data_IF_547365551059
#
_entry.id   IF_547365551059
#
_cell.length_a   1.000
_cell.length_b   1.000
_cell.length_c   1.000
_cell.angle_alpha   90.00
_cell.angle_beta   90.00
_cell.angle_gamma   90.00
#
_symmetry.space_group_name_H-M   'P 1'
#
loop_
_entity.id
_entity.type
_entity.pdbx_description
1 polymer ?
#
# COMPACT_ATOMS: atom_id res chain seq x y z
N UNK A 1 13.91 -8.84 9.81
CA UNK A 1 14.10 -7.47 10.61
C UNK A 1 13.68 -6.68 9.70
N UNK A 2 12.76 -6.04 9.83
CA UNK A 2 11.64 -5.21 8.73
C UNK A 2 12.84 -3.55 9.00
N UNK A 3 13.30 -3.09 8.12
CA UNK A 3 14.65 -1.86 8.36
C UNK A 3 12.89 -0.36 8.72
N UNK A 4 13.95 0.49 9.58
CA UNK A 4 13.93 1.89 9.33
C UNK A 4 15.09 2.30 9.59
N UNK A 5 15.05 3.06 8.46
CA UNK A 5 16.82 4.38 8.64
C UNK A 5 15.75 5.53 8.34
N UNK A 6 16.49 6.42 8.72
CA UNK A 6 16.28 8.08 8.82
C UNK A 6 15.28 8.21 7.98
N UNK A 7 15.48 8.08 6.90
CA UNK A 7 15.19 8.13 5.45
C UNK A 7 14.49 6.97 4.48
N UNK A 8 14.58 5.81 5.17
CA UNK A 8 13.88 4.53 4.29
C UNK A 8 13.27 3.65 5.49
N UNK A 9 11.90 3.15 5.50
CA UNK A 9 11.00 2.81 5.90
C UNK A 9 10.07 1.56 5.06
N UNK A 10 9.94 0.55 5.64
CA UNK A 10 9.13 -0.51 4.86
C UNK A 10 7.77 -0.36 5.85
N UNK A 11 6.62 -0.47 4.80
CA UNK A 11 4.77 -0.22 5.64
C UNK A 11 4.17 -1.36 4.96
N UNK A 12 3.42 -1.59 6.27
CA UNK A 12 2.48 -3.17 6.03
C UNK A 12 1.08 -2.36 5.90
N UNK A 13 0.26 -2.51 5.10
CA UNK A 13 -0.73 -1.54 5.09
C UNK A 13 -1.87 -3.01 4.73
N UNK A 14 -3.25 -2.59 5.49
CA UNK A 14 -4.24 -3.41 4.97
C UNK A 14 -5.44 -2.46 4.63
N UNK A 15 -5.78 -2.97 3.43
CA UNK A 15 -6.71 -2.51 2.55
C UNK A 15 -8.15 -3.10 2.29
N UNK A 16 -9.16 -2.65 2.93
CA UNK A 16 -10.33 -2.53 2.56
C UNK A 16 -10.97 -2.07 1.65
N UNK A 17 -11.37 -2.38 0.00
CA UNK A 17 -12.18 -1.64 -0.90
C UNK A 17 -13.13 -2.46 -1.31
N UNK A 18 -14.42 -1.40 -1.43
CA UNK A 18 -15.90 -2.01 -1.74
C UNK A 18 -15.28 -1.74 -3.18
N UNK A 19 -15.59 -2.55 -4.12
CA UNK A 19 -15.52 -2.26 -5.59
C UNK A 19 -16.77 -2.54 -6.09
N UNK A 20 -17.11 -1.73 -7.13
CA UNK A 20 -18.56 -1.70 -8.05
C UNK A 20 -17.74 -1.44 -9.47
N UNK A 21 -18.31 -2.62 -10.34
CA UNK A 21 -18.27 -1.98 -11.86
C UNK A 21 -18.90 -2.41 -13.06
N UNK A 22 -18.63 -2.21 -14.19
CA UNK A 22 -20.45 -1.94 -15.00
C UNK A 22 -20.52 -3.71 -15.44
N UNK A 23 -19.50 -3.97 -15.03
CA UNK A 23 -19.81 -5.92 -15.00
C UNK A 23 -19.80 -6.84 -14.03
N UNK A 24 -19.93 -5.80 -13.08
CA UNK A 24 -20.51 -6.36 -11.44
C UNK A 24 -21.34 -5.48 -10.89
N UNK A 25 -22.33 -5.63 -11.15
CA UNK A 25 -22.99 -4.38 -10.06
C UNK A 25 -22.83 -4.80 -8.59
N UNK A 26 -23.05 -5.62 -8.00
CA UNK A 26 -23.20 -6.03 -6.55
C UNK A 26 -21.84 -5.69 -6.45
N UNK A 27 -21.79 -4.56 -4.91
CA UNK A 27 -20.68 -4.19 -4.51
C UNK A 27 -19.90 -5.65 -3.81
N UNK A 28 -19.01 -5.76 -3.86
CA UNK A 28 -17.99 -6.71 -3.16
C UNK A 28 -16.68 -5.86 -2.76
N UNK A 29 -16.48 -6.36 -1.36
CA UNK A 29 -15.02 -6.24 -0.40
C UNK A 29 -13.84 -6.96 -0.95
N UNK A 30 -12.83 -6.63 -1.75
CA UNK A 30 -11.48 -6.88 -1.98
C UNK A 30 -10.70 -6.58 -0.64
N UNK A 31 -10.16 -7.03 -0.23
CA UNK A 31 -9.15 -7.10 0.82
C UNK A 31 -7.83 -7.02 0.46
N UNK A 32 -6.77 -6.61 0.63
CA UNK A 32 -5.76 -6.51 -0.07
C UNK A 32 -4.25 -5.91 0.78
N UNK A 33 -3.66 -6.81 0.93
CA UNK A 33 -2.32 -6.37 1.94
C UNK A 33 -1.16 -5.99 1.29
N UNK A 34 -0.89 -4.35 1.33
CA UNK A 34 0.35 -3.76 0.56
C UNK A 34 1.39 -3.91 1.23
N UNK A 35 2.60 -3.95 0.91
CA UNK A 35 3.93 -4.66 1.56
C UNK A 35 4.64 -2.51 1.06
N UNK A 36 4.86 -2.04 1.23
CA UNK A 36 5.72 -0.82 0.48
C UNK A 36 7.33 -0.40 1.48
N UNK A 37 7.74 -0.11 0.17
CA UNK A 37 9.03 0.65 0.64
C UNK A 37 9.02 2.31 0.61
N UNK A 38 8.76 2.81 1.68
CA UNK A 38 8.90 4.04 1.22
C UNK A 38 10.41 5.48 1.67
N UNK A 39 10.55 5.94 0.95
CA UNK A 39 11.69 6.78 1.02
C UNK A 39 11.80 8.54 1.32
N UNK A 40 12.54 9.17 2.23
CA UNK A 40 11.90 10.41 2.53
C UNK A 40 12.67 11.16 1.46
N UNK A 41 11.86 12.11 0.88
CA UNK A 41 12.42 12.58 -0.22
C UNK A 41 11.95 14.70 0.10
N UNK A 42 12.79 15.49 0.10
CA UNK A 42 12.24 16.89 0.40
C UNK A 42 11.79 16.83 1.34
N UNK A 43 11.62 16.09 2.72
CA UNK A 43 10.79 15.94 3.89
C UNK A 43 9.80 15.37 3.74
N UNK A 44 9.52 14.79 2.14
CA UNK A 44 8.31 13.69 2.04
C UNK A 44 8.28 12.65 1.90
N UNK A 45 7.34 11.46 2.48
CA UNK A 45 7.78 9.95 2.35
C UNK A 45 7.16 9.58 1.14
N UNK A 46 7.67 9.24 -0.06
CA UNK A 46 7.42 8.39 -1.18
C UNK A 46 7.29 7.34 -1.53
N UNK A 47 6.26 6.56 -1.98
CA UNK A 47 6.32 4.96 -2.52
C UNK A 47 7.64 5.04 -3.36
N UNK A 48 8.85 3.91 -2.94
CA UNK A 48 9.56 3.79 -3.62
C UNK A 48 9.32 2.11 -4.41
N UNK A 49 9.16 1.66 -4.01
CA UNK A 49 8.25 0.10 -4.00
C UNK A 49 6.96 -0.49 -3.58
N UNK A 50 6.10 -0.85 -4.45
CA UNK A 50 4.93 -1.49 -3.58
C UNK A 50 5.30 -2.60 -4.50
N UNK A 51 4.64 -3.74 -3.20
CA UNK A 51 4.87 -5.14 -3.31
C UNK A 51 3.09 -5.54 -3.05
N UNK A 52 2.75 -6.24 -3.76
CA UNK A 52 1.12 -7.09 -4.13
C UNK A 52 1.15 -8.07 -4.03
N UNK A 53 1.56 -9.14 -2.67
CA UNK A 53 1.56 -10.66 -2.64
C UNK A 53 -0.08 -10.99 -2.89
#
# INVERSE_FOLDING_TARGET
MKSASPGRVEVMLFVDQSITNTASPEPRVDRSRVVMTMEKVDGRWLASKVDLP
#
